data_IF_085442488715
#
_entry.id   IF_085442488715
#
_cell.length_a   1.000
_cell.length_b   1.000
_cell.length_c   1.000
_cell.angle_alpha   90.00
_cell.angle_beta   90.00
_cell.angle_gamma   90.00
#
_symmetry.space_group_name_H-M   'P 1'
#
loop_
_entity.id
_entity.type
_entity.pdbx_description
1 polymer ?
#
# COMPACT_ATOMS: atom_id res chain seq x y z
N UNK A 1 -27.29 -6.44 -16.67
CA UNK A 1 -25.77 -7.20 -16.81
C UNK A 1 -25.07 -6.29 -17.26
N UNK A 2 -24.26 -5.93 -17.22
CA UNK A 2 -23.06 -5.21 -17.22
C UNK A 2 -21.64 -5.69 -18.72
N UNK A 3 -22.01 -5.29 -19.73
CA UNK A 3 -20.52 -5.75 -20.23
C UNK A 3 -19.51 -4.89 -20.81
N UNK A 4 -18.65 -5.05 -20.79
CA UNK A 4 -17.39 -4.32 -20.88
C UNK A 4 -16.14 -4.67 -22.00
N UNK A 5 -15.43 -3.88 -22.77
CA UNK A 5 -14.95 -4.38 -23.92
C UNK A 5 -13.52 -4.51 -23.17
N UNK A 6 -12.48 -5.13 -23.69
CA UNK A 6 -11.09 -5.32 -23.11
C UNK A 6 -10.45 -4.49 -24.40
N UNK A 7 -9.42 -3.41 -23.67
CA UNK A 7 -8.65 -2.13 -24.33
C UNK A 7 -7.41 -2.64 -24.46
N UNK A 8 -6.23 -2.35 -24.99
CA UNK A 8 -4.70 -2.59 -25.16
C UNK A 8 -4.76 -1.16 -24.56
N UNK A 9 -3.65 -1.41 -23.44
CA UNK A 9 -3.07 0.15 -22.69
C UNK A 9 -1.79 -0.31 -22.53
N UNK A 10 -0.90 0.33 -23.50
CA UNK A 10 0.58 -0.25 -23.60
C UNK A 10 1.16 -1.47 -23.44
N UNK A 11 2.06 -2.08 -22.56
CA UNK A 11 2.08 -3.87 -22.52
C UNK A 11 0.85 -4.47 -21.80
N UNK A 12 0.03 -3.72 -21.53
CA UNK A 12 -1.37 -4.58 -20.90
C UNK A 12 -2.48 -4.68 -21.59
N UNK A 13 -3.44 -5.37 -20.89
CA UNK A 13 -4.77 -4.69 -21.51
C UNK A 13 -5.96 -4.43 -19.90
N UNK A 14 -6.97 -3.64 -20.54
CA UNK A 14 -7.89 -3.10 -19.19
C UNK A 14 -9.15 -3.43 -19.46
N UNK A 15 -9.85 -3.52 -18.63
CA UNK A 15 -10.78 -3.61 -18.39
C UNK A 15 -12.28 -2.44 -17.77
N UNK A 16 -12.56 -1.79 -18.59
CA UNK A 16 -13.32 -0.78 -17.95
C UNK A 16 -14.71 -1.19 -16.74
N UNK A 17 -14.94 -0.83 -15.64
CA UNK A 17 -15.87 -1.16 -14.36
C UNK A 17 -16.80 -0.32 -14.46
N UNK A 18 -17.79 -0.34 -14.75
CA UNK A 18 -18.61 1.00 -14.01
C UNK A 18 -19.20 1.17 -12.84
N UNK A 19 -19.04 2.40 -12.17
CA UNK A 19 -18.74 2.82 -11.11
C UNK A 19 -19.62 1.78 -9.79
N UNK A 20 -21.18 1.76 -10.60
CA UNK A 20 -22.07 0.76 -9.74
C UNK A 20 -21.43 -0.45 -9.48
N UNK A 21 -20.36 -0.92 -9.65
CA UNK A 21 -19.73 -2.10 -9.39
C UNK A 21 -18.95 -2.11 -8.75
N UNK A 22 -17.88 -1.13 -9.03
CA UNK A 22 -16.86 -0.84 -7.88
C UNK A 22 -17.64 -0.31 -6.98
N UNK A 23 -18.76 0.20 -6.32
CA UNK A 23 -19.08 0.68 -4.97
C UNK A 23 -20.00 -0.67 -4.85
N UNK A 24 -20.05 -1.36 -4.90
CA UNK A 24 -20.73 -2.73 -4.49
C UNK A 24 -19.64 -3.86 -3.91
N UNK A 25 -18.24 -3.54 -4.71
CA UNK A 25 -17.49 -4.07 -3.35
C UNK A 25 -16.64 -3.36 -2.72
N UNK A 26 -16.79 -2.00 -2.39
CA UNK A 26 -16.47 -0.91 -2.07
C UNK A 26 -15.31 -0.84 -2.49
N UNK A 27 -14.68 -0.61 -3.85
CA UNK A 27 -13.54 -0.18 -4.34
C UNK A 27 -13.72 1.02 -5.07
N UNK A 28 -12.36 2.16 -4.89
CA UNK A 28 -12.23 2.75 -5.25
C UNK A 28 -11.38 2.98 -6.89
N UNK A 29 -11.31 3.95 -7.69
CA UNK A 29 -10.00 3.97 -8.53
C UNK A 29 -8.87 4.14 -7.82
N UNK A 30 -7.49 3.38 -8.19
CA UNK A 30 -6.06 3.55 -7.52
C UNK A 30 -6.48 2.26 -6.54
N UNK A 31 -7.59 1.48 -6.21
CA UNK A 31 -7.05 1.11 -5.14
C UNK A 31 -6.16 -0.67 -5.52
N UNK A 32 -5.54 -1.49 -4.67
CA UNK A 32 -5.14 -2.21 -5.05
C UNK A 32 -6.28 -3.70 -5.00
N UNK A 33 -6.20 -4.78 -5.50
CA UNK A 33 -7.10 -5.61 -5.90
C UNK A 33 -6.13 -7.26 -6.02
N UNK A 34 -6.62 -7.62 -5.79
CA UNK A 34 -6.24 -9.55 -5.94
C UNK A 34 -6.81 -9.65 -7.60
N UNK A 35 -6.16 -10.87 -8.15
CA UNK A 35 -6.63 -11.21 -9.00
C UNK A 35 -6.37 -12.52 -9.50
N UNK A 36 -7.58 -13.46 -9.09
CA UNK A 36 -7.38 -14.79 -9.81
C UNK A 36 -8.19 -15.79 -10.75
N UNK A 37 -7.57 -16.46 -11.67
CA UNK A 37 -8.41 -17.17 -12.66
C UNK A 37 -8.88 -18.41 -11.35
N UNK A 38 -10.33 -18.66 -12.01
CA UNK A 38 -11.51 -19.65 -11.12
C UNK A 38 -11.79 -20.27 -12.44
N UNK A 39 -11.93 -21.66 -12.65
CA UNK A 39 -13.16 -22.36 -13.79
C UNK A 39 -13.51 -21.91 -15.04
N UNK A 40 -11.99 -20.56 -15.19
CA UNK A 40 -12.68 -20.18 -16.32
C UNK A 40 -12.68 -18.42 -16.43
N UNK A 41 -12.97 -18.32 -15.11
CA UNK A 41 -13.54 -16.45 -14.44
C UNK A 41 -12.44 -15.82 -13.92
N UNK A 42 -12.32 -14.85 -14.76
CA UNK A 42 -11.41 -13.35 -13.75
C UNK A 42 -11.44 -13.63 -12.25
N UNK A 43 -11.99 -13.31 -11.03
CA UNK A 43 -11.84 -12.93 -10.05
C UNK A 43 -11.28 -11.72 -9.82
N UNK A 44 -11.86 -11.06 -9.18
CA UNK A 44 -11.39 -10.07 -8.67
C UNK A 44 -11.79 -9.63 -7.01
N UNK A 45 -10.59 -9.37 -6.57
CA UNK A 45 -11.46 -8.99 -5.06
C UNK A 45 -10.51 -7.76 -4.39
N UNK A 46 -11.16 -7.45 -3.04
CA UNK A 46 -10.39 -6.25 -2.49
C UNK A 46 -9.10 -6.95 -1.80
N UNK A 47 -8.07 -6.41 -2.28
CA UNK A 47 -6.69 -7.03 -1.43
C UNK A 47 -6.54 -6.08 -0.03
N UNK A 48 -7.22 -6.58 1.04
CA UNK A 48 -6.75 -6.88 2.60
C UNK A 48 -5.60 -5.80 2.43
N UNK A 49 -6.08 -4.35 3.43
CA UNK A 49 -4.96 -3.29 3.23
C UNK A 49 -4.50 -4.06 5.02
N UNK A 50 -2.83 -4.29 4.74
CA UNK A 50 -2.20 -5.27 5.61
C UNK A 50 -2.39 -3.81 6.65
N UNK A 51 -2.80 -4.63 7.50
CA UNK A 51 -2.85 -3.47 8.66
C UNK A 51 -1.44 -4.32 9.68
N UNK A 52 -0.55 -3.39 10.62
CA UNK A 52 0.23 -3.65 11.34
C UNK A 52 -0.53 -3.25 12.63
N UNK A 53 -0.04 -3.85 13.80
CA UNK A 53 -0.16 -3.67 15.12
C UNK A 53 1.15 -2.79 15.25
N UNK A 54 1.38 -1.84 16.23
CA UNK A 54 2.96 -1.04 16.63
C UNK A 54 3.64 -2.35 17.20
N UNK A 55 3.11 -3.41 17.87
CA UNK A 55 4.07 -4.56 18.35
C UNK A 55 4.79 -5.71 17.45
N UNK A 56 3.89 -5.78 15.89
CA UNK A 56 4.89 -6.59 14.78
C UNK A 56 5.81 -5.50 14.01
N UNK A 57 5.61 -4.27 14.18
CA UNK A 57 6.42 -3.45 13.46
C UNK A 57 7.85 -3.51 14.38
N UNK A 58 7.54 -2.99 15.77
CA UNK A 58 8.64 -3.26 16.33
C UNK A 58 9.30 -4.87 16.71
N UNK A 59 8.98 -5.98 16.06
CA UNK A 59 9.17 -6.97 16.43
C UNK A 59 10.12 -6.95 15.63
N UNK A 60 10.38 -6.23 14.18
CA UNK A 60 11.15 -6.44 13.01
C UNK A 60 12.45 -5.36 13.17
N UNK A 61 12.36 -4.40 14.64
CA UNK A 61 13.29 -3.60 14.39
C UNK A 61 14.30 -4.65 15.57
N UNK A 62 15.82 -4.13 14.77
CA UNK A 62 16.69 -4.21 15.92
C UNK A 62 16.77 -3.09 17.37
N UNK A 63 16.42 -2.97 18.22
CA UNK A 63 16.27 -1.76 19.23
C UNK A 63 18.01 -1.57 19.76
N UNK A 64 18.74 -2.57 18.95
CA UNK A 64 20.54 -2.18 19.53
C UNK A 64 21.40 -2.24 18.08
N UNK A 65 20.57 -2.09 17.06
CA UNK A 65 21.24 -1.34 15.88
C UNK A 65 21.72 0.23 15.86
N UNK A 66 22.98 0.43 15.81
CA UNK A 66 23.96 2.05 15.47
C UNK A 66 23.24 2.72 15.18
N UNK A 67 22.67 3.81 15.19
CA UNK A 67 22.14 5.09 14.47
C UNK A 67 22.87 5.29 13.20
N UNK A 68 22.38 5.72 12.14
CA UNK A 68 23.25 5.96 10.92
C UNK A 68 23.57 7.40 11.17
N UNK A 69 25.28 7.33 10.34
CA UNK A 69 26.26 8.24 10.43
C UNK A 69 25.18 9.66 9.87
N UNK A 70 24.33 9.51 8.81
CA UNK A 70 23.98 10.79 9.06
C UNK A 70 23.08 11.26 9.93
N UNK A 71 22.48 10.85 11.00
CA UNK A 71 21.72 10.82 12.07
C UNK A 71 22.67 11.76 12.69
N UNK A 72 24.08 11.59 13.20
CA UNK A 72 24.95 12.05 14.10
C UNK A 72 25.10 14.19 14.15
N UNK A 73 24.95 14.12 13.12
CA UNK A 73 24.38 15.74 12.71
C UNK A 73 23.01 16.09 13.29
N UNK A 74 22.88 15.09 13.78
CA UNK A 74 21.08 15.63 14.46
C UNK A 74 21.31 15.22 16.14
N UNK A 75 21.93 14.33 16.35
CA UNK A 75 22.10 13.62 17.74
C UNK A 75 22.58 14.43 18.31
N UNK A 76 24.00 14.83 17.58
CA UNK A 76 25.11 15.56 18.83
C UNK A 76 25.41 16.99 18.54
N UNK A 77 24.17 17.32 17.62
CA UNK A 77 24.45 18.89 17.67
C UNK A 77 24.02 19.98 18.79
N UNK A 78 25.11 20.75 19.18
CA UNK A 78 24.80 21.20 20.39
C UNK A 78 23.12 22.39 20.34
N UNK A 79 22.44 22.67 21.44
CA UNK A 79 21.67 23.23 21.90
C UNK A 79 22.08 24.68 20.91
N UNK A 80 20.92 25.23 20.70
CA UNK A 80 21.22 26.51 19.94
C UNK A 80 20.31 27.41 20.51
N UNK A 81 19.31 26.99 21.49
CA UNK A 81 18.17 28.16 21.98
C UNK A 81 17.93 27.41 23.73
N UNK A 82 17.09 27.73 23.98
CA UNK A 82 16.57 27.31 25.88
C UNK A 82 15.99 26.27 25.78
N UNK A 83 16.39 24.88 24.68
CA UNK A 83 16.03 23.45 25.24
C UNK A 83 16.71 23.17 26.20
N UNK A 84 15.38 22.46 27.12
CA UNK A 84 16.11 21.67 28.54
C UNK A 84 16.51 20.36 27.60
N UNK A 85 17.47 19.95 28.02
CA UNK A 85 18.03 18.65 27.74
C UNK A 85 17.49 17.42 28.76
#
# INVERSE_FOLDING_TARGET
MYTSNLRRVGGSVMLAVPPAILDMVQLQSGSSVSLMVESGRLIVSPEPKKKYSLQELLTQCDASAPLPEADDAWTSAAPVGKELI
#
